data_IF_736203747183
#
_entry.id   IF_736203747183
#
_cell.length_a   1.000
_cell.length_b   1.000
_cell.length_c   1.000
_cell.angle_alpha   90.00
_cell.angle_beta   90.00
_cell.angle_gamma   90.00
#
_symmetry.space_group_name_H-M   'P 1'
#
loop_
_entity.id
_entity.type
_entity.pdbx_description
1 polymer ?
#
# COMPACT_ATOMS: atom_id res chain seq x y z
N UNK A 1 46.64 23.45 -6.09
CA UNK A 1 45.57 21.95 -5.90
C UNK A 1 44.56 22.47 -4.80
N UNK A 2 43.39 22.89 -5.29
CA UNK A 2 41.51 23.30 -4.95
C UNK A 2 41.28 21.64 -4.92
N UNK A 3 40.60 20.93 -3.98
CA UNK A 3 39.63 20.15 -3.87
C UNK A 3 38.85 20.05 -3.95
N UNK A 4 38.02 20.35 -5.85
CA UNK A 4 36.62 20.28 -5.59
C UNK A 4 36.06 19.56 -4.27
N UNK A 5 34.79 19.82 -3.55
CA UNK A 5 34.28 18.65 -3.10
C UNK A 5 33.40 17.72 -4.16
N UNK A 6 33.84 16.47 -3.67
CA UNK A 6 32.79 15.67 -4.50
C UNK A 6 31.23 15.26 -4.07
N UNK A 7 30.83 16.40 -4.53
CA UNK A 7 28.71 16.19 -4.49
C UNK A 7 28.84 14.54 -4.16
N UNK A 8 28.21 14.26 -3.25
CA UNK A 8 27.69 12.98 -3.22
C UNK A 8 26.30 13.00 -4.03
N UNK A 9 26.32 12.91 -5.29
CA UNK A 9 25.21 12.41 -6.15
C UNK A 9 24.56 11.49 -5.68
N UNK A 10 23.52 12.21 -4.50
CA UNK A 10 22.64 11.53 -3.88
C UNK A 10 21.83 10.79 -4.57
N UNK A 11 22.29 8.97 -4.74
CA UNK A 11 21.88 7.97 -5.58
C UNK A 11 20.32 7.98 -5.52
N UNK A 12 19.75 8.61 -7.19
CA UNK A 12 18.53 8.51 -7.38
C UNK A 12 18.33 7.21 -7.57
N UNK A 13 18.25 6.48 -6.93
CA UNK A 13 17.50 5.16 -6.55
C UNK A 13 15.94 5.62 -7.26
N UNK A 14 15.96 5.65 -8.92
CA UNK A 14 14.37 5.75 -9.56
C UNK A 14 13.95 4.81 -8.78
N UNK A 15 12.41 5.15 -7.97
CA UNK A 15 11.78 4.40 -7.14
C UNK A 15 10.97 3.62 -8.39
N UNK A 16 11.87 2.18 -7.62
CA UNK A 16 11.06 1.54 -8.37
C UNK A 16 9.73 1.27 -7.10
N UNK A 17 8.53 1.31 -7.90
CA UNK A 17 7.18 1.16 -7.36
C UNK A 17 7.14 -0.52 -6.23
N UNK A 18 7.17 -0.03 -4.95
CA UNK A 18 7.18 -1.47 -4.51
C UNK A 18 6.81 -2.13 -4.52
N UNK A 19 6.69 -3.59 -4.23
CA UNK A 19 5.57 -4.75 -4.53
C UNK A 19 4.28 -4.42 -4.11
N UNK A 20 4.68 -4.00 -3.22
CA UNK A 20 3.21 -3.54 -2.21
C UNK A 20 2.55 -2.16 -2.92
N UNK A 21 3.08 -1.13 -3.29
CA UNK A 21 2.29 -0.54 -3.88
C UNK A 21 1.64 -0.49 -5.60
N UNK A 22 2.81 -1.58 -6.21
CA UNK A 22 1.80 -2.01 -7.60
C UNK A 22 0.91 -2.93 -6.86
N UNK A 23 0.84 -3.67 -5.91
CA UNK A 23 -0.39 -4.59 -6.01
C UNK A 23 -1.53 -3.82 -5.34
N UNK A 24 -1.34 -2.90 -4.67
CA UNK A 24 -2.70 -1.85 -4.09
C UNK A 24 -2.84 -0.86 -5.38
N UNK A 25 -2.27 -0.85 -5.84
CA UNK A 25 -2.51 0.16 -7.42
C UNK A 25 -3.65 -0.43 -7.85
N UNK A 26 -2.89 -1.63 -8.65
CA UNK A 26 -3.62 -2.72 -9.29
C UNK A 26 -4.87 -2.99 -8.73
N UNK A 27 -5.31 -3.79 -7.65
CA UNK A 27 -6.35 -3.13 -7.15
C UNK A 27 -7.55 -2.16 -6.63
N UNK A 28 -7.26 -1.49 -6.89
CA UNK A 28 -7.80 0.18 -6.93
C UNK A 28 -8.10 0.64 -8.11
N UNK A 29 -7.17 0.40 -9.12
CA UNK A 29 -7.43 0.68 -10.28
C UNK A 29 -8.74 -0.60 -11.05
N UNK A 30 -8.22 -1.43 -10.63
CA UNK A 30 -9.59 -2.83 -11.41
C UNK A 30 -10.34 -2.68 -10.21
N UNK A 31 -10.79 -2.14 -9.17
CA UNK A 31 -11.91 -2.55 -8.19
C UNK A 31 -11.79 -3.83 -7.83
N UNK A 32 -10.98 -4.23 -7.70
CA UNK A 32 -10.90 -6.00 -7.54
C UNK A 32 -11.48 -6.04 -5.84
N UNK A 33 -12.58 -7.22 -5.64
CA UNK A 33 -12.96 -7.59 -4.79
C UNK A 33 -11.46 -8.37 -3.79
N UNK A 34 -11.00 -7.96 -2.88
CA UNK A 34 -10.09 -7.79 -2.28
C UNK A 34 -10.80 -8.59 -0.32
N UNK A 35 -9.94 -9.24 0.15
CA UNK A 35 -9.92 -9.59 1.25
C UNK A 35 -8.72 -9.45 2.00
N UNK A 36 -9.09 -8.59 3.05
CA UNK A 36 -8.41 -7.99 4.52
C UNK A 36 -8.66 -9.08 5.45
N UNK A 37 -7.66 -9.69 5.78
CA UNK A 37 -7.34 -10.99 6.89
C UNK A 37 -7.00 -9.86 7.64
N UNK A 38 -7.62 -9.38 9.24
CA UNK A 38 -6.73 -9.21 9.86
C UNK A 38 -5.99 -10.24 11.18
N UNK A 39 -4.95 -9.65 11.98
CA UNK A 39 -4.00 -10.24 12.62
C UNK A 39 -5.19 -11.18 14.05
N UNK A 40 -5.92 -10.67 14.25
CA UNK A 40 -7.03 -11.58 15.01
C UNK A 40 -8.12 -12.35 14.02
N UNK A 41 -8.04 -12.62 12.66
CA UNK A 41 -8.91 -13.87 12.35
C UNK A 41 -10.25 -13.44 11.96
N UNK A 42 -10.27 -11.85 11.82
CA UNK A 42 -11.58 -11.07 11.09
C UNK A 42 -10.99 -10.86 9.75
N UNK A 43 -12.38 -10.75 8.54
CA UNK A 43 -11.90 -10.41 7.49
C UNK A 43 -12.52 -9.77 7.12
N UNK A 44 -12.65 -8.19 6.19
CA UNK A 44 -13.10 -7.59 5.53
C UNK A 44 -13.19 -7.75 4.31
N UNK A 45 -14.11 -8.09 3.18
CA UNK A 45 -14.50 -8.19 2.12
C UNK A 45 -14.63 -6.94 1.33
N UNK A 46 -14.45 -6.20 0.38
CA UNK A 46 -14.82 -4.99 -0.48
C UNK A 46 -14.07 -4.30 -1.24
N UNK A 47 -13.55 -2.87 -1.66
CA UNK A 47 -12.78 -2.72 -2.92
C UNK A 47 -11.99 -1.77 -1.91
N UNK A 48 -11.03 -2.14 -2.60
CA UNK A 48 -10.20 -0.51 -1.83
C UNK A 48 -10.31 0.63 -2.59
N UNK A 49 -10.04 1.79 -2.04
CA UNK A 49 -10.73 2.92 -2.13
C UNK A 49 -9.40 3.77 -2.25
N UNK A 50 -8.46 3.49 -1.53
CA UNK A 50 -7.54 4.61 -1.13
C UNK A 50 -6.38 3.66 -0.45
N UNK A 51 -5.40 4.00 0.15
CA UNK A 51 -4.12 3.62 0.40
C UNK A 51 -2.95 4.67 1.00
N UNK A 52 -2.20 4.40 1.88
CA UNK A 52 -0.95 5.86 2.30
C UNK A 52 0.11 4.25 2.75
N UNK A 53 0.74 4.86 3.39
CA UNK A 53 1.92 4.30 3.80
C UNK A 53 1.81 3.46 4.71
N UNK A 54 0.63 3.85 5.91
CA UNK A 54 0.50 2.87 7.03
C UNK A 54 -1.04 2.46 6.90
N UNK A 55 -2.00 2.98 5.67
CA UNK A 55 -3.76 2.41 6.03
C UNK A 55 -4.03 2.26 4.55
N UNK A 56 -4.93 1.39 4.52
CA UNK A 56 -5.59 0.91 3.35
C UNK A 56 -7.33 1.63 3.46
N UNK A 57 -8.06 2.28 3.03
CA UNK A 57 -9.33 2.65 2.95
C UNK A 57 -10.07 1.37 1.86
N UNK A 58 -11.19 0.61 2.77
CA UNK A 58 -11.76 -0.21 1.74
C UNK A 58 -13.63 0.20 2.29
N UNK A 59 -14.00 -0.03 1.17
CA UNK A 59 -15.26 -0.13 1.00
C UNK A 59 -16.16 -1.32 1.16
N UNK A 60 -16.70 -1.57 2.03
CA UNK A 60 -17.25 -3.09 2.49
C UNK A 60 -18.80 -2.55 2.75
N UNK A 61 -19.86 -3.65 1.89
CA UNK A 61 -21.31 -3.79 2.06
C UNK A 61 -21.77 -1.70 2.42
N UNK A 62 -20.86 -0.93 1.62
CA UNK A 62 -21.52 0.37 1.05
C UNK A 62 -21.07 1.03 2.10
N UNK A 63 -20.39 0.73 3.19
CA UNK A 63 -19.71 1.68 4.14
C UNK A 63 -18.33 1.62 3.76
N UNK A 64 -17.53 2.88 4.27
CA UNK A 64 -16.05 2.92 3.90
C UNK A 64 -15.56 2.78 5.73
N UNK A 65 -14.22 2.07 5.65
CA UNK A 65 -13.64 1.43 6.59
C UNK A 65 -11.94 1.67 6.53
N UNK A 66 -11.76 2.60 7.43
CA UNK A 66 -9.85 2.58 6.96
C UNK A 66 -9.21 1.94 7.98
N UNK A 67 -8.34 1.11 7.10
CA UNK A 67 -7.90 -0.22 8.32
C UNK A 67 -6.37 -0.15 8.16
N UNK A 68 -5.50 0.14 9.39
CA UNK A 68 -4.47 0.08 9.69
C UNK A 68 -3.30 -1.03 9.49
N UNK A 69 -2.26 -0.85 8.51
CA UNK A 69 -1.61 -1.92 7.51
C UNK A 69 -0.49 -2.94 8.98
N UNK A 70 -0.75 -2.59 9.95
CA UNK A 70 -0.48 -3.14 11.43
C UNK A 70 -1.47 -4.40 12.20
N UNK A 71 -2.56 -3.73 11.67
CA UNK A 71 -3.76 -4.84 11.99
C UNK A 71 -3.73 -6.41 11.19
N UNK A 72 -3.50 -5.98 9.78
CA UNK A 72 -4.06 -6.82 8.44
C UNK A 72 -2.34 -7.65 8.18
N UNK A 73 -3.25 -9.17 8.41
CA UNK A 73 -1.64 -10.33 8.17
C UNK A 73 -1.81 -10.73 6.86
N UNK A 74 -2.88 -10.73 5.75
CA UNK A 74 -2.89 -10.78 4.65
C UNK A 74 -4.28 -9.96 3.66
N UNK A 75 -3.58 -9.77 1.96
CA UNK A 75 -4.54 -9.60 1.47
C UNK A 75 -5.05 -9.93 0.48
N UNK A 76 -5.65 -10.92 0.12
CA UNK A 76 -6.34 -11.71 -0.81
C UNK A 76 -7.03 -11.22 -2.01
N UNK A 77 -6.03 -11.26 -2.90
CA UNK A 77 -7.07 -10.07 -4.52
C UNK A 77 -7.79 -11.67 -5.51
#
# INVERSE_FOLDING_TARGET
MERKPHALQKERTKNMVSLQERLLQEARQEKKNVTLILLKGFHIKGTIKGYDTFSVLIESEGEQQLVYKHAISTIRF
#
